data_IF_507917788124
#
_entry.id   IF_507917788124
#
_cell.length_a   1.000
_cell.length_b   1.000
_cell.length_c   1.000
_cell.angle_alpha   90.00
_cell.angle_beta   90.00
_cell.angle_gamma   90.00
#
_symmetry.space_group_name_H-M   'P 1'
#
loop_
_entity.id
_entity.type
_entity.pdbx_description
1 polymer ?
#
# COMPACT_ATOMS: atom_id res chain seq x y z
N UNK A 1 7.64 -7.35 3.11
CA UNK A 1 5.82 -7.71 3.73
C UNK A 1 6.19 -8.82 2.49
N UNK A 2 4.72 -9.96 3.07
CA UNK A 2 4.60 -10.75 2.52
C UNK A 2 3.92 -10.85 1.93
N UNK A 3 3.53 -11.81 0.65
CA UNK A 3 3.07 -12.04 -0.40
C UNK A 3 2.32 -13.58 -1.06
N UNK A 4 1.63 -13.91 -1.20
CA UNK A 4 1.49 -14.93 -2.26
C UNK A 4 1.80 -15.13 -3.36
N UNK A 5 1.75 -13.71 -4.40
CA UNK A 5 2.31 -13.94 -5.60
C UNK A 5 3.57 -12.27 -5.50
N UNK A 6 4.31 -12.74 -5.84
CA UNK A 6 5.28 -11.36 -5.15
C UNK A 6 5.38 -10.25 -6.80
N UNK A 7 4.82 -10.75 -8.12
CA UNK A 7 5.20 -10.35 -8.98
C UNK A 7 3.78 -9.77 -9.48
N UNK A 8 2.58 -10.18 -8.72
CA UNK A 8 1.48 -9.19 -8.48
C UNK A 8 1.62 -7.81 -7.79
N UNK A 9 2.46 -8.68 -6.32
CA UNK A 9 2.33 -7.47 -5.46
C UNK A 9 3.38 -6.09 -5.81
N UNK A 10 4.39 -6.80 -6.63
CA UNK A 10 5.53 -5.99 -7.21
C UNK A 10 4.82 -4.81 -8.06
N UNK A 11 3.76 -5.39 -9.48
CA UNK A 11 3.24 -4.33 -9.81
C UNK A 11 2.44 -3.88 -9.21
N UNK A 12 1.85 -4.00 -8.16
CA UNK A 12 0.38 -2.98 -7.52
C UNK A 12 1.79 -1.94 -7.05
N UNK A 13 2.64 -2.39 -5.83
CA UNK A 13 3.64 -1.42 -5.57
C UNK A 13 3.86 -0.52 -6.11
N UNK A 14 4.66 -0.87 -6.96
CA UNK A 14 5.89 -0.04 -7.91
C UNK A 14 4.88 1.18 -8.65
N UNK A 15 3.32 1.32 -8.79
CA UNK A 15 2.59 1.90 -9.83
C UNK A 15 1.57 2.80 -8.73
N UNK A 16 1.62 1.92 -7.45
CA UNK A 16 0.95 2.49 -5.68
C UNK A 16 1.95 4.15 -5.57
N UNK A 17 3.39 4.15 -5.26
CA UNK A 17 3.98 4.14 -5.05
C UNK A 17 5.03 4.83 -6.00
N UNK A 18 4.43 5.12 -7.46
CA UNK A 18 6.13 5.15 -8.06
C UNK A 18 7.23 4.82 -8.45
N UNK A 19 7.35 3.49 -7.91
CA UNK A 19 8.67 2.91 -7.27
C UNK A 19 9.02 1.85 -8.59
N UNK A 20 10.39 1.95 -8.44
CA UNK A 20 10.81 0.69 -9.65
C UNK A 20 11.85 -0.41 -8.91
N UNK A 21 11.54 -1.57 -9.66
CA UNK A 21 12.34 -2.96 -9.05
C UNK A 21 14.12 -2.35 -9.07
N UNK A 22 14.48 -2.35 -8.11
CA UNK A 22 16.01 -2.27 -7.55
C UNK A 22 16.96 -3.27 -8.45
N UNK A 23 16.43 -5.02 -8.62
CA UNK A 23 16.90 -5.53 -9.37
C UNK A 23 15.89 -6.43 -9.82
N UNK A 24 16.36 -7.41 -10.74
CA UNK A 24 15.51 -7.99 -11.41
C UNK A 24 14.20 -8.74 -10.33
N UNK A 25 12.42 -8.82 -10.36
CA UNK A 25 11.93 -9.12 -9.66
C UNK A 25 12.14 -10.80 -9.75
N UNK A 26 11.94 -11.63 -9.12
CA UNK A 26 11.86 -13.17 -8.84
C UNK A 26 10.83 -13.38 -8.38
N UNK A 27 10.42 -14.35 -8.03
CA UNK A 27 8.60 -15.26 -8.03
C UNK A 27 8.74 -15.42 -6.59
N UNK A 28 10.28 -15.69 -5.64
CA UNK A 28 10.06 -15.20 -4.23
C UNK A 28 10.65 -13.98 -3.29
N UNK A 29 10.95 -12.99 -4.11
CA UNK A 29 11.53 -11.78 -3.59
C UNK A 29 11.54 -10.58 -4.82
N UNK A 30 11.63 -9.63 -4.48
CA UNK A 30 11.25 -8.50 -4.87
C UNK A 30 11.88 -6.90 -4.15
N UNK A 31 12.52 -6.12 -4.71
CA UNK A 31 12.96 -4.99 -3.23
C UNK A 31 12.92 -3.76 -4.65
N UNK A 32 12.00 -2.81 -4.20
CA UNK A 32 11.08 -1.69 -5.07
C UNK A 32 12.11 -0.38 -4.38
N UNK A 33 12.12 0.18 -4.64
CA UNK A 33 12.85 1.58 -4.71
C UNK A 33 12.40 2.69 -5.34
N UNK A 34 12.18 4.57 -4.54
CA UNK A 34 11.73 5.19 -5.32
C UNK A 34 12.26 5.01 -6.61
N UNK A 35 11.57 5.76 -7.41
CA UNK A 35 11.81 5.99 -9.05
C UNK A 35 13.09 6.98 -9.26
N UNK A 36 13.36 7.46 -10.53
CA UNK A 36 14.16 8.50 -10.59
C UNK A 36 15.39 9.20 -9.65
N UNK A 37 15.70 7.92 -8.63
CA UNK A 37 17.10 8.35 -7.97
C UNK A 37 16.26 9.15 -6.73
N UNK A 38 14.82 8.97 -6.34
CA UNK A 38 14.34 10.00 -5.25
C UNK A 38 14.61 9.39 -4.17
N UNK A 39 14.90 10.21 -2.71
CA UNK A 39 14.96 9.70 -1.45
C UNK A 39 14.03 8.82 -1.35
N UNK A 40 14.28 7.63 -0.77
CA UNK A 40 13.15 7.30 0.37
C UNK A 40 13.13 5.99 0.47
N UNK A 41 12.63 5.10 1.55
CA UNK A 41 12.78 3.36 1.80
C UNK A 41 12.25 2.86 0.82
N UNK A 42 13.08 1.36 1.05
CA UNK A 42 12.72 0.49 0.00
C UNK A 42 11.74 -0.05 0.40
N UNK A 43 11.03 -0.99 -0.82
CA UNK A 43 10.01 -2.16 0.11
C UNK A 43 10.57 -3.60 -0.56
N UNK A 44 10.36 -4.25 0.70
CA UNK A 44 10.97 -5.05 0.33
C UNK A 44 9.81 -6.55 0.20
N UNK A 45 9.76 -7.61 -0.67
CA UNK A 45 8.32 -8.54 -0.90
C UNK A 45 8.93 -9.52 -0.74
N UNK A 46 8.52 -10.68 0.40
CA UNK A 46 8.84 -11.93 0.24
C UNK A 46 7.83 -12.72 -0.16
N UNK A 47 7.95 -13.98 -0.66
CA UNK A 47 6.85 -14.74 -0.99
C UNK A 47 6.57 -15.39 0.61
N UNK A 48 5.31 -15.29 1.01
CA UNK A 48 4.68 -16.16 2.18
C UNK A 48 3.53 -15.96 2.19
N UNK A 49 3.71 -17.75 2.63
CA UNK A 49 2.38 -18.36 2.93
C UNK A 49 1.48 -18.06 4.48
N UNK A 50 2.11 -17.61 5.47
CA UNK A 50 1.15 -16.67 6.35
C UNK A 50 0.15 -16.44 6.28
N UNK A 51 -0.90 -16.33 6.85
CA UNK A 51 -1.95 -15.54 6.58
C UNK A 51 -2.07 -14.21 6.73
N UNK A 52 -3.02 -13.36 6.09
CA UNK A 52 -2.67 -11.79 6.48
C UNK A 52 -3.47 -11.77 7.58
N UNK A 53 -3.29 -10.56 8.13
CA UNK A 53 -3.94 -10.12 9.47
C UNK A 53 -4.81 -8.83 8.75
N UNK A 54 -6.25 -9.57 9.53
CA UNK A 54 -7.00 -8.17 9.05
C UNK A 54 -7.26 -7.08 10.37
N UNK A 55 -6.34 -7.20 11.19
CA UNK A 55 -6.10 -6.27 12.27
C UNK A 55 -4.12 -5.80 12.52
N UNK A 56 -3.77 -5.43 11.21
CA UNK A 56 -2.38 -6.15 11.23
C UNK A 56 -1.54 -5.36 12.62
N UNK A 57 -0.27 -5.59 13.02
CA UNK A 57 0.42 -4.87 14.13
C UNK A 57 1.20 -3.82 13.32
N UNK A 58 1.99 -4.07 12.08
CA UNK A 58 2.54 -2.93 11.41
C UNK A 58 1.72 -3.25 10.08
N UNK A 59 1.50 -1.31 9.29
CA UNK A 59 1.07 -1.47 8.04
C UNK A 59 1.21 -0.44 7.24
N UNK A 60 1.60 0.00 6.24
CA UNK A 60 2.04 1.33 5.61
C UNK A 60 0.60 1.95 5.44
N UNK A 61 1.66 3.71 5.76
CA UNK A 61 0.51 4.71 5.27
C UNK A 61 0.80 5.31 4.34
N UNK A 62 -0.19 5.55 3.63
CA UNK A 62 0.32 6.96 2.47
C UNK A 62 -0.80 8.12 2.53
N UNK A 63 0.12 9.25 2.19
CA UNK A 63 -0.46 10.33 2.61
C UNK A 63 -1.02 11.22 1.43
N UNK A 64 -2.54 11.44 1.62
CA UNK A 64 -3.17 12.59 0.59
C UNK A 64 -3.27 14.15 1.23
N UNK A 65 -3.04 14.86 0.32
CA UNK A 65 -3.44 15.89 0.62
C UNK A 65 -4.49 16.53 1.46
N UNK A 66 -5.78 16.13 1.55
CA UNK A 66 -6.49 16.53 1.85
C UNK A 66 -7.67 15.86 1.76
N UNK A 67 -8.74 15.64 1.68
CA UNK A 67 -10.35 14.46 1.47
C UNK A 67 -10.55 13.95 -0.24
N UNK A 68 -10.52 15.57 -0.29
CA UNK A 68 -10.46 14.91 -1.86
C UNK A 68 -9.40 14.22 -2.71
N UNK A 69 -8.30 14.63 -2.26
CA UNK A 69 -7.23 14.01 -2.46
C UNK A 69 -6.72 12.31 -2.30
N UNK A 70 -8.18 12.24 -0.64
CA UNK A 70 -7.45 11.12 -0.16
C UNK A 70 -9.08 10.22 -1.47
N UNK A 71 -9.96 10.59 -1.57
CA UNK A 71 -10.99 9.69 -2.28
C UNK A 71 -10.12 9.85 -3.91
N UNK A 72 -9.84 10.24 -4.33
CA UNK A 72 -9.09 10.21 -5.53
C UNK A 72 -8.11 9.54 -5.83
N UNK A 73 -7.41 9.09 -4.84
CA UNK A 73 -6.34 8.35 -4.14
C UNK A 73 -6.68 7.07 -4.87
N UNK A 74 -7.71 7.17 -3.54
CA UNK A 74 -8.49 5.53 -2.99
C UNK A 74 -8.93 5.10 -4.25
N UNK A 75 -9.69 5.84 -5.25
CA UNK A 75 -10.34 5.59 -6.31
C UNK A 75 -8.85 4.71 -7.42
N UNK A 76 -7.77 5.49 -7.36
CA UNK A 76 -6.73 5.09 -8.16
C UNK A 76 -6.03 3.76 -7.81
N UNK A 77 -5.43 3.61 -6.45
CA UNK A 77 -5.56 2.24 -5.81
C UNK A 77 -6.76 1.09 -5.92
N UNK A 78 -7.55 1.15 -6.09
CA UNK A 78 -8.81 0.32 -6.37
C UNK A 78 -8.57 -0.02 -8.05
N UNK A 79 -8.61 0.83 -8.54
CA UNK A 79 -8.66 0.75 -10.22
C UNK A 79 -6.92 -0.39 -9.81
N UNK A 80 -6.28 -0.02 -9.66
CA UNK A 80 -4.98 -0.92 -9.71
C UNK A 80 -4.61 -2.02 -8.77
N UNK A 81 -6.01 -2.61 -8.12
CA UNK A 81 -6.37 -3.37 -7.39
C UNK A 81 -6.18 -3.94 -6.15
N UNK A 82 -6.35 -2.56 -5.88
CA UNK A 82 -6.69 -2.57 -3.90
C UNK A 82 -8.15 -2.79 -3.99
N UNK A 83 -8.22 -3.35 -2.71
CA UNK A 83 -9.72 -3.40 -2.41
C UNK A 83 -10.53 -2.81 -0.89
N UNK A 84 -11.11 -1.96 -0.88
CA UNK A 84 -11.62 -2.01 0.33
C UNK A 84 -12.50 -2.97 1.14
N UNK A 85 -11.95 -2.70 2.65
CA UNK A 85 -12.48 -3.94 3.63
C UNK A 85 -12.60 -2.95 4.30
N UNK A 86 -13.78 -3.98 5.23
CA UNK A 86 -14.47 -3.66 6.45
C UNK A 86 -13.61 -2.98 7.21
N UNK A 87 -13.69 -2.16 8.19
CA UNK A 87 -12.97 -1.51 9.17
C UNK A 87 -13.67 -1.39 10.43
N UNK A 88 -13.78 -1.67 11.23
CA UNK A 88 -14.31 -1.52 12.69
C UNK A 88 -14.03 -0.31 13.39
N UNK A 89 -12.62 0.31 13.43
CA UNK A 89 -11.78 0.94 13.98
C UNK A 89 -12.21 2.49 13.93
N UNK A 90 -12.91 2.62 12.72
CA UNK A 90 -13.69 3.90 11.90
C UNK A 90 -13.99 4.76 13.47
N UNK A 91 -13.68 5.69 13.76
CA UNK A 91 -14.38 6.93 15.00
C UNK A 91 -15.07 8.16 13.57
N UNK A 92 -15.38 8.71 14.37
CA UNK A 92 -16.48 9.98 13.18
C UNK A 92 -15.64 10.71 12.75
N UNK A 93 -14.41 11.08 13.08
CA UNK A 93 -12.98 12.25 12.87
C UNK A 93 -12.13 11.46 12.03
N UNK A 94 -12.03 10.12 11.56
CA UNK A 94 -10.97 9.24 11.54
C UNK A 94 -10.85 9.89 9.85
N UNK A 95 -9.09 10.16 9.93
CA UNK A 95 -8.93 10.88 8.78
C UNK A 95 -8.07 9.64 7.95
N UNK A 96 -8.08 8.57 8.02
CA UNK A 96 -7.77 7.67 7.13
C UNK A 96 -8.70 6.24 6.51
N UNK A 97 -8.56 5.74 5.40
CA UNK A 97 -8.94 4.95 4.80
C UNK A 97 -8.13 3.30 4.76
N UNK A 98 -8.89 2.52 5.25
CA UNK A 98 -7.93 0.82 5.45
C UNK A 98 -8.74 0.34 3.57
N UNK A 99 -7.58 -0.20 3.38
CA UNK A 99 -7.58 -0.71 2.32
C UNK A 99 -6.50 -2.07 2.25
N UNK A 100 -7.00 -3.10 0.79
CA UNK A 100 -6.35 -4.32 1.39
C UNK A 100 -5.42 -4.52 -0.25
N UNK A 101 -4.24 -4.48 -0.27
CA UNK A 101 -3.22 -4.58 -1.14
C UNK A 101 -3.69 -6.08 -2.18
N UNK A 102 -3.09 -6.36 -3.39
CA UNK A 102 -3.04 -7.66 -3.86
C UNK A 102 -3.44 -8.31 -3.07
N UNK A 103 -2.65 -8.46 -2.24
CA UNK A 103 -2.20 -9.94 -1.86
C UNK A 103 -2.80 -10.00 -0.05
N UNK A 104 -4.04 -9.05 -0.10
CA UNK A 104 -4.90 -8.87 1.15
C UNK A 104 -4.23 -8.35 2.35
N UNK A 105 -2.91 -7.38 2.44
CA UNK A 105 -1.86 -7.01 3.23
C UNK A 105 -2.84 -5.87 3.47
N UNK A 106 -3.21 -4.96 4.92
CA UNK A 106 -3.59 -3.62 5.08
C UNK A 106 -2.69 -2.55 4.92
N UNK A 107 -3.60 -1.26 4.35
CA UNK A 107 -2.86 -0.27 4.46
C UNK A 107 -3.67 0.82 4.42
N UNK A 108 -3.45 2.01 4.97
CA UNK A 108 -3.93 2.92 4.51
C UNK A 108 -3.69 4.40 4.00
N UNK A 109 -4.78 5.18 3.76
CA UNK A 109 -4.64 6.59 2.94
C UNK A 109 -5.08 7.21 4.01
N UNK A 110 -4.25 8.56 4.01
CA UNK A 110 -4.67 9.56 5.36
C UNK A 110 -4.88 10.56 4.70
N UNK A 111 -5.63 11.49 5.12
CA UNK A 111 -6.24 12.65 4.66
C UNK A 111 -5.24 13.14 5.81
N UNK A 112 -4.21 14.42 5.09
CA UNK A 112 -3.34 15.54 5.62
C UNK A 112 -3.71 17.15 6.18
N UNK A 113 -5.12 16.82 5.10
CA UNK A 113 -5.45 18.36 5.00
C UNK A 113 -5.89 19.07 6.42
N UNK A 114 -6.03 18.48 7.31
CA UNK A 114 -6.34 19.41 8.52
C UNK A 114 -5.31 19.35 9.30
N UNK A 115 -3.99 18.67 9.32
CA UNK A 115 -2.99 18.79 9.85
C UNK A 115 -1.89 20.28 9.43
N UNK A 116 -2.06 20.76 9.26
CA UNK A 116 -1.88 22.21 9.40
C UNK A 116 -0.33 22.10 8.65
#
# INVERSE_FOLDING_TARGET
MGAANVRRAADFWCQALDYVPRYEVEDDWALLVPADGRPGPGLSLGRSETPVQDHPRVHPDLYAGDSADQAAEVERLVALGAERVHWDGYEADSDFIVLADTEGNRFCVVDTGGRG
#
